data_IF_288367504248
#
_entry.id   IF_288367504248
#
_cell.length_a   1.000
_cell.length_b   1.000
_cell.length_c   1.000
_cell.angle_alpha   90.00
_cell.angle_beta   90.00
_cell.angle_gamma   90.00
#
_symmetry.space_group_name_H-M   'P 1'
#
loop_
_entity.id
_entity.type
_entity.pdbx_description
1 polymer ?
#
# COMPACT_ATOMS: atom_id res chain seq x y z
N UNK A 1 53.19 9.54 3.36
CA UNK A 1 52.80 10.82 2.81
C UNK A 1 51.65 10.66 1.31
N UNK A 2 50.52 11.07 1.60
CA UNK A 2 49.56 11.28 0.87
C UNK A 2 48.68 10.16 0.62
N UNK A 3 47.30 10.33 0.61
CA UNK A 3 45.75 11.03 0.13
C UNK A 3 45.35 9.85 -0.99
N UNK A 4 44.42 9.41 -1.17
CA UNK A 4 43.10 9.83 -1.08
C UNK A 4 41.67 9.63 -0.98
N UNK A 5 40.66 9.46 -0.34
CA UNK A 5 39.77 9.07 -0.10
C UNK A 5 38.83 8.09 -1.30
N UNK A 6 37.86 7.36 -1.42
CA UNK A 6 37.03 6.80 -2.31
C UNK A 6 35.73 6.05 -1.66
N UNK A 7 34.89 6.67 -1.02
CA UNK A 7 33.46 6.35 -0.59
C UNK A 7 32.64 5.36 -1.69
N UNK A 8 32.56 4.57 -1.44
CA UNK A 8 31.73 3.59 -2.23
C UNK A 8 30.66 3.00 -1.32
N UNK A 9 30.19 3.48 0.04
CA UNK A 9 28.66 2.55 0.14
C UNK A 9 28.56 1.19 -0.84
N UNK A 10 28.61 0.09 -0.87
CA UNK A 10 28.01 -0.87 -1.00
C UNK A 10 26.59 -1.17 -0.98
N UNK A 11 25.91 -0.30 -1.08
CA UNK A 11 24.19 -1.03 -1.04
C UNK A 11 23.68 -2.12 -1.72
N UNK A 12 23.08 -3.25 -1.34
CA UNK A 12 22.66 -4.50 -2.36
C UNK A 12 21.75 -3.71 -3.18
N UNK A 13 21.71 -3.48 -4.61
CA UNK A 13 20.98 -2.67 -5.21
C UNK A 13 19.54 -4.28 -5.32
N UNK A 14 18.92 -4.35 -4.76
CA UNK A 14 17.84 -5.26 -4.84
C UNK A 14 17.64 -5.49 -6.87
N UNK A 15 17.53 -6.58 -7.31
CA UNK A 15 17.16 -6.90 -8.08
C UNK A 15 16.20 -6.36 -9.12
N UNK A 16 15.36 -5.58 -9.82
CA UNK A 16 14.42 -5.19 -10.29
C UNK A 16 13.95 -6.44 -10.94
N UNK A 17 12.41 -7.40 -10.27
CA UNK A 17 11.51 -8.18 -10.80
C UNK A 17 11.15 -7.34 -12.09
N UNK A 18 11.19 -7.94 -13.07
CA UNK A 18 10.69 -7.44 -13.89
C UNK A 18 9.25 -7.72 -13.94
N UNK A 19 8.67 -6.71 -13.43
CA UNK A 19 7.22 -6.26 -13.47
C UNK A 19 6.54 -6.88 -15.11
N UNK A 20 6.06 -8.35 -15.02
CA UNK A 20 5.39 -8.70 -16.38
C UNK A 20 4.57 -7.71 -16.99
N UNK A 21 4.07 -7.84 -18.62
CA UNK A 21 3.50 -6.78 -19.09
C UNK A 21 2.49 -7.24 -18.57
N UNK A 22 1.40 -6.84 -17.54
CA UNK A 22 0.07 -7.07 -17.80
C UNK A 22 -0.62 -6.13 -18.54
N UNK A 23 -1.08 -6.69 -19.62
CA UNK A 23 -1.89 -5.49 -20.40
C UNK A 23 -3.23 -4.82 -19.39
N UNK A 24 -2.92 -3.43 -19.72
CA UNK A 24 -3.54 -2.48 -19.31
C UNK A 24 -5.17 -1.67 -18.61
N UNK A 25 -5.77 -3.51 -17.99
CA UNK A 25 -6.42 -3.17 -17.28
C UNK A 25 -6.84 -2.28 -16.49
N UNK A 26 -7.89 -1.03 -16.95
CA UNK A 26 -8.13 -0.10 -16.53
C UNK A 26 -8.15 0.32 -15.33
N UNK A 27 -7.01 0.74 -14.69
CA UNK A 27 -6.98 1.13 -12.86
C UNK A 27 -8.53 1.69 -12.40
N UNK A 28 -9.15 0.97 -11.86
CA UNK A 28 -10.58 1.88 -11.37
C UNK A 28 -10.27 2.55 -10.02
N UNK A 29 -10.57 3.49 -9.61
CA UNK A 29 -10.28 4.55 -8.35
C UNK A 29 -11.64 4.06 -7.43
N UNK A 30 -11.07 2.96 -6.28
CA UNK A 30 -12.10 2.58 -4.99
C UNK A 30 -11.87 3.38 -4.03
N UNK A 31 -12.88 3.49 -3.76
CA UNK A 31 -13.04 4.63 -2.23
C UNK A 31 -13.48 3.52 -1.14
N UNK A 32 -12.36 3.17 -0.40
CA UNK A 32 -12.69 2.13 0.68
C UNK A 32 -12.56 2.78 1.99
N UNK A 33 -14.11 2.81 2.57
CA UNK A 33 -14.27 3.52 3.63
C UNK A 33 -14.25 2.02 4.34
N UNK A 34 -13.36 2.92 5.89
CA UNK A 34 -12.75 2.22 7.00
C UNK A 34 -13.19 2.51 8.12
N UNK A 35 -12.88 2.19 9.53
CA UNK A 35 -13.36 2.53 10.60
C UNK A 35 -12.50 1.93 11.40
N UNK A 36 -11.39 2.31 11.78
CA UNK A 36 -10.53 2.50 12.91
C UNK A 36 -11.19 1.85 14.67
N UNK A 37 -11.09 1.35 15.16
CA UNK A 37 -11.44 1.15 16.91
C UNK A 37 -11.12 2.28 17.32
N UNK A 38 -11.55 3.27 18.15
CA UNK A 38 -11.48 4.28 18.65
C UNK A 38 -11.75 5.47 18.08
N UNK A 39 -11.51 5.18 16.50
CA UNK A 39 -11.93 6.73 15.38
C UNK A 39 -12.85 6.21 14.72
N UNK A 40 -12.47 7.69 14.04
CA UNK A 40 -13.79 7.70 13.48
C UNK A 40 -13.46 7.21 11.94
N UNK A 41 -14.47 6.68 11.40
CA UNK A 41 -14.36 5.86 9.90
C UNK A 41 -13.57 7.58 8.98
N UNK A 42 -12.55 6.52 8.36
CA UNK A 42 -12.03 7.59 7.19
C UNK A 42 -11.85 6.83 5.72
N UNK A 43 -12.34 7.27 4.78
CA UNK A 43 -12.15 6.87 3.54
C UNK A 43 -10.61 6.91 2.89
N UNK A 44 -9.97 5.64 2.00
CA UNK A 44 -9.20 5.75 1.61
C UNK A 44 -9.03 5.48 -0.39
N UNK A 45 -8.75 6.33 -1.20
CA UNK A 45 -8.77 6.26 -2.33
C UNK A 45 -7.97 4.64 -2.82
N UNK A 46 -8.30 3.90 -3.28
CA UNK A 46 -7.47 2.92 -3.90
C UNK A 46 -7.48 2.54 -5.11
N UNK A 47 -6.51 2.20 -5.88
CA UNK A 47 -6.30 2.27 -7.52
C UNK A 47 -6.20 0.75 -7.68
N UNK A 48 -7.39 -0.23 -8.10
CA UNK A 48 -7.20 -1.71 -8.25
C UNK A 48 -8.20 -1.79 -9.36
N UNK A 49 -7.65 -2.93 -9.79
CA UNK A 49 -8.33 -3.59 -11.30
C UNK A 49 -9.86 -4.24 -10.20
N UNK A 50 -10.29 -4.72 -9.53
CA UNK A 50 -11.10 -5.11 -8.85
C UNK A 50 -11.82 -4.91 -7.24
N UNK A 51 -12.77 -4.66 -7.36
CA UNK A 51 -13.22 -4.76 -6.09
C UNK A 51 -12.70 -5.22 -4.74
N UNK A 52 -12.24 -6.68 -4.97
CA UNK A 52 -11.90 -7.41 -4.06
C UNK A 52 -10.07 -6.99 -4.06
N UNK A 53 -9.17 -6.59 -4.82
CA UNK A 53 -8.29 -6.23 -4.96
C UNK A 53 -7.88 -5.36 -3.78
N UNK A 54 -8.93 -3.81 -4.27
CA UNK A 54 -8.87 -3.04 -3.25
C UNK A 54 -8.91 -3.20 -1.57
N UNK A 55 -10.41 -4.15 -1.88
CA UNK A 55 -10.17 -4.18 -0.38
C UNK A 55 -8.72 -4.86 0.14
N UNK A 56 -8.42 -6.08 -0.51
CA UNK A 56 -7.21 -6.76 0.06
C UNK A 56 -5.91 -5.61 0.39
N UNK A 57 -5.62 -4.67 -0.44
CA UNK A 57 -5.07 -3.98 -0.52
C UNK A 57 -5.01 -3.04 0.60
N UNK A 58 -6.20 -2.46 1.42
CA UNK A 58 -6.57 -2.00 2.47
C UNK A 58 -6.37 -2.55 3.63
N UNK A 59 -6.91 -3.87 3.40
CA UNK A 59 -6.88 -5.09 4.56
C UNK A 59 -5.16 -5.25 4.90
N UNK A 60 -4.28 -5.16 4.11
CA UNK A 60 -3.11 -5.57 4.23
C UNK A 60 -2.05 -4.37 4.61
N UNK A 61 -2.89 -3.20 4.23
CA UNK A 61 -1.96 -1.72 5.05
C UNK A 61 -2.86 -1.26 6.52
N UNK A 62 -3.93 -1.98 6.35
CA UNK A 62 -4.24 -2.13 7.94
C UNK A 62 -4.13 -2.46 9.02
N UNK A 63 -3.78 -3.97 8.69
CA UNK A 63 -2.95 -5.01 9.00
C UNK A 63 -1.50 -4.62 9.65
N UNK A 64 -0.90 -3.75 8.38
CA UNK A 64 0.67 -3.61 8.95
C UNK A 64 0.54 -2.67 10.07
N UNK A 65 -0.28 -1.92 9.72
CA UNK A 65 -0.82 -0.26 11.06
C UNK A 65 -1.12 -1.22 12.70
N UNK A 66 -2.10 -2.72 12.60
CA UNK A 66 -2.30 -3.17 13.90
C UNK A 66 -1.01 -3.78 14.05
N UNK A 67 -0.03 -4.29 13.28
CA UNK A 67 1.49 -5.37 13.61
C UNK A 67 2.29 -4.15 13.60
N UNK A 68 2.26 -2.75 13.42
CA UNK A 68 3.06 -1.54 13.94
C UNK A 68 2.56 -0.90 15.56
N UNK A 69 1.20 -1.78 16.04
CA UNK A 69 0.72 -0.87 17.16
C UNK A 69 -0.41 0.44 16.75
N UNK A 70 0.22 1.14 15.51
CA UNK A 70 -0.64 1.87 15.36
C UNK A 70 -2.39 2.19 15.68
N UNK A 71 -3.15 1.11 15.20
CA UNK A 71 -4.61 0.65 15.33
C UNK A 71 -4.61 -0.33 16.10
N UNK A 72 -5.79 -0.32 17.12
CA UNK A 72 -5.92 -1.62 17.57
C UNK A 72 -6.35 -2.81 16.89
N UNK A 73 -7.87 -2.20 15.87
CA UNK A 73 -8.53 -2.88 15.26
C UNK A 73 -9.02 -2.11 14.19
N UNK A 74 -9.66 -2.89 12.88
CA UNK A 74 -10.20 -1.98 11.50
C UNK A 74 -11.52 -2.75 10.88
N UNK A 75 -12.06 -2.29 10.63
CA UNK A 75 -13.16 -2.61 9.87
C UNK A 75 -13.72 -2.00 7.97
N UNK A 76 -13.43 -2.59 7.94
CA UNK A 76 -14.19 -1.70 6.24
C UNK A 76 -15.62 -1.88 6.28
N UNK A 77 -16.36 -0.66 6.05
CA UNK A 77 -17.03 -0.12 5.93
C UNK A 77 -18.32 -0.76 4.91
N UNK A 78 -17.33 -0.03 3.41
CA UNK A 78 -17.69 0.44 2.23
C UNK A 78 -16.59 0.32 1.20
N UNK A 79 -16.90 -0.42 -0.03
CA UNK A 79 -15.86 -0.30 -0.88
C UNK A 79 -16.54 -0.12 -2.27
N UNK A 80 -16.57 1.07 -2.95
CA UNK A 80 -17.24 1.71 -3.52
C UNK A 80 -16.33 2.42 -5.11
N UNK A 81 -16.74 2.39 -5.72
CA UNK A 81 -16.18 2.72 -7.20
C UNK A 81 -16.56 4.22 -7.20
N UNK A 82 -15.57 5.02 -7.44
CA UNK A 82 -15.51 6.21 -7.88
C UNK A 82 -15.06 6.52 -9.48
N UNK A 83 -16.19 6.70 -9.87
CA UNK A 83 -16.84 6.78 -11.37
C UNK A 83 -16.84 8.35 -11.91
#
# INVERSE_FOLDING_TARGET
>A
MKEEDKDTKKTPKKQKKALDKMSPRKRIEFIVTYEVEGSKSKKHKVHAHSREEAEKMMTIKLESQINLGEINGFKIISVEIEN
#
